data_IF_580099641753
#
_entry.id   IF_580099641753
#
_cell.length_a   1.000
_cell.length_b   1.000
_cell.length_c   1.000
_cell.angle_alpha   90.00
_cell.angle_beta   90.00
_cell.angle_gamma   90.00
#
_symmetry.space_group_name_H-M   'P 1'
#
loop_
_entity.id
_entity.type
_entity.pdbx_description
1 polymer ?
#
# COMPACT_ATOMS: atom_id res chain seq x y z
N UNK A 1 33.68 -29.58 -26.45
CA UNK A 1 32.16 -28.94 -25.43
C UNK A 1 31.76 -28.41 -24.20
N UNK A 2 31.67 -26.64 -24.32
CA UNK A 2 31.90 -26.12 -23.51
C UNK A 2 30.99 -24.96 -23.84
N UNK A 3 31.42 -24.23 -24.82
CA UNK A 3 30.69 -22.78 -25.11
C UNK A 3 29.34 -22.85 -25.19
N UNK A 4 28.95 -23.57 -26.15
CA UNK A 4 27.69 -23.39 -26.34
C UNK A 4 26.86 -23.72 -24.85
N UNK A 5 27.16 -24.85 -23.88
CA UNK A 5 26.29 -24.74 -22.92
C UNK A 5 26.36 -23.86 -21.48
N UNK A 6 27.57 -22.56 -21.73
CA UNK A 6 27.36 -21.95 -21.40
C UNK A 6 26.39 -20.82 -21.97
N UNK A 7 26.48 -20.39 -23.17
CA UNK A 7 25.29 -19.21 -23.88
C UNK A 7 23.76 -19.71 -23.29
N UNK A 8 23.34 -20.42 -23.38
CA UNK A 8 22.16 -21.34 -22.83
C UNK A 8 22.03 -21.07 -21.87
N UNK A 9 22.74 -21.34 -21.07
CA UNK A 9 22.59 -20.67 -19.45
C UNK A 9 22.45 -19.47 -19.45
N UNK A 10 23.80 -18.79 -19.95
CA UNK A 10 23.72 -17.04 -19.91
C UNK A 10 22.05 -16.38 -20.20
N UNK A 11 21.69 -17.08 -21.26
CA UNK A 11 20.31 -16.90 -21.97
C UNK A 11 19.16 -17.12 -20.84
N UNK A 12 18.92 -18.68 -20.51
CA UNK A 12 18.20 -18.87 -19.49
C UNK A 12 18.20 -17.91 -18.53
N UNK A 13 19.23 -17.36 -17.45
CA UNK A 13 19.38 -16.52 -16.87
C UNK A 13 18.71 -15.16 -16.85
N UNK A 14 19.35 -14.42 -17.87
CA UNK A 14 18.92 -13.69 -18.36
C UNK A 14 17.16 -13.51 -18.40
N UNK A 15 16.54 -14.61 -19.65
CA UNK A 15 15.22 -14.95 -19.36
C UNK A 15 14.62 -15.03 -17.94
N UNK A 16 14.63 -15.64 -17.16
CA UNK A 16 14.62 -15.45 -15.69
C UNK A 16 14.93 -14.25 -15.27
N UNK A 17 15.78 -13.55 -15.13
CA UNK A 17 15.23 -11.96 -14.24
C UNK A 17 14.53 -11.64 -15.29
N UNK A 18 14.81 -11.27 -16.58
CA UNK A 18 14.13 -10.44 -16.95
C UNK A 18 12.23 -10.23 -16.74
N UNK A 19 12.13 -11.62 -16.33
CA UNK A 19 10.85 -11.57 -15.50
C UNK A 19 10.74 -12.02 -15.22
N UNK A 20 12.18 -11.85 -13.75
CA UNK A 20 11.35 -11.22 -12.30
C UNK A 20 11.89 -9.85 -11.75
N UNK A 21 12.08 -9.23 -12.94
CA UNK A 21 12.20 -7.99 -12.24
C UNK A 21 10.69 -7.20 -12.58
N UNK A 22 9.63 -7.51 -13.10
CA UNK A 22 8.44 -7.45 -13.23
C UNK A 22 7.65 -7.97 -11.73
N UNK A 23 8.41 -8.45 -11.27
CA UNK A 23 7.40 -9.32 -10.22
C UNK A 23 7.55 -8.10 -8.76
N UNK A 24 8.20 -6.93 -8.76
CA UNK A 24 8.44 -6.11 -7.18
C UNK A 24 7.94 -4.78 -7.47
N UNK A 25 6.62 -4.94 -7.63
CA UNK A 25 5.86 -3.96 -7.30
C UNK A 25 6.07 -3.09 -5.77
N UNK A 26 6.80 -3.03 -5.08
CA UNK A 26 6.69 -1.67 -4.14
C UNK A 26 5.66 -1.10 -3.91
N UNK A 27 4.58 -1.54 -3.37
CA UNK A 27 3.77 -0.81 -3.04
C UNK A 27 4.01 0.89 -2.76
N UNK A 28 4.14 1.49 -3.74
CA UNK A 28 4.24 3.00 -3.39
C UNK A 28 2.65 3.32 -2.51
N UNK A 29 2.38 3.82 -1.21
CA UNK A 29 1.16 4.01 -0.64
C UNK A 29 1.61 5.25 -1.22
N UNK A 30 0.00 5.68 -1.13
CA UNK A 30 0.01 7.70 -1.38
C UNK A 30 -0.19 8.24 0.15
N UNK A 31 0.27 9.78 0.43
CA UNK A 31 0.12 10.62 1.17
C UNK A 31 -1.24 10.47 2.19
N UNK A 32 -0.86 10.85 3.26
CA UNK A 32 -2.42 10.27 4.42
C UNK A 32 -2.53 9.08 4.60
N UNK A 33 -3.45 8.77 5.99
CA UNK A 33 -3.89 7.60 6.49
C UNK A 33 -5.10 7.35 6.21
N UNK A 34 -5.29 6.07 6.48
CA UNK A 34 -6.91 5.61 6.22
C UNK A 34 -7.64 5.94 7.41
N UNK A 35 -8.96 6.21 6.82
CA UNK A 35 -10.05 6.94 8.22
C UNK A 35 -10.47 5.89 9.05
N UNK A 36 -10.30 5.76 10.07
CA UNK A 36 -11.18 5.14 11.19
C UNK A 36 -11.86 4.66 10.75
N UNK A 37 -12.60 3.22 11.31
CA UNK A 37 -13.43 2.40 11.13
C UNK A 37 -13.65 1.62 12.29
N UNK A 38 -15.34 1.59 13.17
CA UNK A 38 -15.64 1.89 14.08
C UNK A 38 -16.35 0.58 14.07
N UNK A 39 -16.30 0.10 12.66
CA UNK A 39 -17.87 -1.29 12.41
C UNK A 39 -17.15 -2.73 12.88
N UNK A 40 -17.78 -3.37 13.83
CA UNK A 40 -17.62 -4.93 13.49
C UNK A 40 -18.38 -5.62 12.75
N UNK A 41 -17.91 -6.71 11.92
CA UNK A 41 -18.06 -6.75 10.41
C UNK A 41 -17.91 -8.66 11.22
N UNK A 42 -19.59 -9.56 11.28
CA UNK A 42 -19.48 -11.04 11.03
C UNK A 42 -19.06 -11.76 10.24
N UNK A 43 -18.49 -11.20 8.69
CA UNK A 43 -18.25 -11.32 7.54
C UNK A 43 -17.85 -9.78 6.93
N UNK A 44 -16.82 -10.49 5.88
CA UNK A 44 -16.33 -9.45 5.26
C UNK A 44 -16.53 -9.56 3.87
N UNK A 45 -16.74 -8.24 3.11
CA UNK A 45 -17.19 -8.11 1.85
C UNK A 45 -15.80 -8.52 0.97
N UNK A 46 -16.48 -8.62 -0.47
CA UNK A 46 -15.23 -8.64 -0.88
C UNK A 46 -14.36 -7.48 -1.39
N UNK A 47 -12.55 -7.77 -1.84
CA UNK A 47 -12.13 -6.50 -1.48
C UNK A 47 -12.54 -6.19 -3.18
N UNK A 48 -12.60 -4.44 -3.08
CA UNK A 48 -12.63 -3.41 -4.51
C UNK A 48 -11.32 -3.15 -4.89
N UNK A 49 -9.58 -2.97 -3.87
CA UNK A 49 -8.84 -2.79 -3.96
C UNK A 49 -7.79 -3.81 -3.37
N UNK A 50 -6.81 -3.76 -3.91
CA UNK A 50 -5.61 -4.40 -2.82
C UNK A 50 -4.34 -3.83 -2.59
N UNK A 51 -4.22 -2.93 -3.16
CA UNK A 51 -2.66 -1.67 -3.15
C UNK A 51 -3.15 0.26 -3.31
N UNK A 52 -2.97 0.42 -3.04
CA UNK A 52 -3.27 2.43 -3.22
C UNK A 52 -2.87 2.48 -4.58
N UNK A 53 -2.21 1.46 -5.46
CA UNK A 53 -2.43 2.01 -6.89
C UNK A 53 -3.29 1.65 -7.16
N UNK A 54 -3.67 0.38 -6.97
CA UNK A 54 -5.19 0.19 -7.72
C UNK A 54 -6.51 1.32 -7.57
N UNK A 55 -6.12 2.22 -6.60
CA UNK A 55 -6.95 3.79 -6.59
C UNK A 55 -6.74 4.75 -7.39
N UNK A 56 -8.04 5.39 -8.21
CA UNK A 56 -7.70 6.69 -8.54
C UNK A 56 -7.27 7.51 -8.08
N UNK A 57 -6.16 8.91 -8.39
CA UNK A 57 -5.57 9.57 -8.28
C UNK A 57 -4.93 9.62 -6.77
N UNK A 58 -5.94 10.57 -5.56
CA UNK A 58 -4.76 10.32 -4.27
C UNK A 58 -5.49 9.38 -3.11
N UNK A 59 -6.48 8.51 -3.82
CA UNK A 59 -7.33 7.87 -2.95
C UNK A 59 -6.50 6.45 -2.42
N UNK A 60 -6.50 6.44 -1.30
CA UNK A 60 -6.14 4.86 -0.79
C UNK A 60 -6.84 3.87 -0.22
N UNK A 61 -6.41 2.87 -0.95
CA UNK A 61 -7.45 1.48 -0.21
C UNK A 61 -6.97 1.18 1.13
N UNK A 62 -8.24 1.21 1.73
CA UNK A 62 -8.50 1.45 3.23
C UNK A 62 -9.64 0.12 3.53
N UNK A 63 -8.99 -0.22 4.45
CA UNK A 63 -10.65 -1.43 5.16
C UNK A 63 -11.66 -0.87 5.93
N UNK A 64 -12.92 -0.41 5.20
CA UNK A 64 -14.06 0.40 5.51
C UNK A 64 -15.39 -0.31 5.17
N UNK A 65 -15.65 -0.62 6.80
CA UNK A 65 -17.02 -1.31 6.59
C UNK A 65 -17.28 -2.61 5.93
N UNK A 66 -16.32 -3.34 6.57
CA UNK A 66 -16.35 -4.72 6.65
C UNK A 66 -15.16 -5.27 5.08
N UNK A 67 -15.06 -4.34 4.14
CA UNK A 67 -14.10 -4.86 3.01
C UNK A 67 -13.16 -3.35 2.74
N UNK A 68 -11.99 -3.92 1.68
CA UNK A 68 -11.05 -2.91 1.16
C UNK A 68 -11.94 -2.15 -0.25
N UNK A 69 -12.34 -0.54 0.04
CA UNK A 69 -12.35 0.70 -0.61
C UNK A 69 -11.52 1.38 -1.36
N UNK A 70 -11.24 2.00 -2.07
CA UNK A 70 -11.13 3.47 -2.07
C UNK A 70 -11.42 4.21 -2.14
N UNK A 71 -11.12 5.16 -0.71
CA UNK A 71 -11.64 6.48 0.02
C UNK A 71 -10.25 7.12 0.15
N UNK A 72 -10.93 8.98 0.34
CA UNK A 72 -9.62 9.65 0.39
C UNK A 72 -9.48 9.49 1.74
N UNK A 73 -7.80 9.77 1.86
CA UNK A 73 -7.31 9.92 2.81
C UNK A 73 -7.62 10.96 3.98
N UNK A 74 -7.37 10.56 5.18
CA UNK A 74 -7.82 11.91 6.25
C UNK A 74 -6.05 12.41 5.82
N UNK A 75 -5.91 13.63 6.10
CA UNK A 75 -4.37 14.29 6.76
C UNK A 75 -3.92 13.74 7.59
N UNK A 76 -2.51 13.12 8.02
CA UNK A 76 -2.35 12.98 9.29
C UNK A 76 -2.29 14.48 9.91
N UNK A 77 -2.67 14.11 10.59
CA UNK A 77 -2.50 15.67 11.67
C UNK A 77 -0.92 15.24 12.27
N UNK A 78 -0.67 16.29 11.72
CA UNK A 78 0.96 16.76 11.99
C UNK A 78 0.78 16.93 13.47
N UNK A 79 1.32 15.28 14.52
CA UNK A 79 1.58 15.42 15.53
C UNK A 79 2.20 16.66 16.31
N UNK A 80 1.40 18.00 16.61
CA UNK A 80 1.19 19.22 17.03
C UNK A 80 0.25 19.54 17.76
N UNK A 81 -0.19 18.77 18.74
CA UNK A 81 -0.89 19.04 19.46
C UNK A 81 0.19 20.03 20.32
N UNK A 82 -0.22 20.94 20.50
CA UNK A 82 0.33 21.90 20.99
C UNK A 82 -0.09 21.80 22.49
N UNK A 83 0.25 20.70 23.79
CA UNK A 83 -0.31 20.95 24.97
C UNK A 83 0.39 21.73 25.90
N UNK A 84 -0.01 23.11 25.68
CA UNK A 84 0.37 24.22 26.34
C UNK A 84 -1.09 25.14 26.56
N UNK A 85 -1.60 24.38 27.04
CA UNK A 85 -2.98 25.57 27.46
C UNK A 85 -3.64 24.32 28.62
N UNK A 86 -2.53 24.46 29.64
CA UNK A 86 -2.94 24.19 31.18
C UNK A 86 -1.80 25.28 32.30
N UNK A 87 -2.93 26.54 31.82
CA UNK A 87 -2.12 27.17 32.78
C UNK A 87 -3.60 28.04 33.50
N UNK A 88 -3.88 27.46 34.74
CA UNK A 88 -4.21 27.64 36.16
C UNK A 88 -5.58 28.98 35.71
N UNK A 89 -6.47 28.54 35.56
CA UNK A 89 -8.12 29.54 36.42
C UNK A 89 -7.60 29.62 37.88
N UNK A 90 -8.09 30.88 38.39
CA UNK A 90 -9.07 30.93 39.31
C UNK A 90 -10.45 30.80 38.98
#
# INVERSE_FOLDING_TARGET
MGSSSFLVLMVSLALVTLVAVEGVKEGIEKAGVCPADNVRCFKSDPPQCHTDQDCLGERKCCYLHCGFKCVIPVKELEEGGNKDEDVSRP
#
